data_IF_876519634680
#
_entry.id   IF_876519634680
#
_cell.length_a   1.000
_cell.length_b   1.000
_cell.length_c   1.000
_cell.angle_alpha   90.00
_cell.angle_beta   90.00
_cell.angle_gamma   90.00
#
_symmetry.space_group_name_H-M   'P 1'
#
loop_
_entity.id
_entity.type
_entity.pdbx_description
1 polymer ?
#
# COMPACT_ATOMS: atom_id res chain seq x y z
N UNK A 1 -4.46 -9.28 -8.07
CA UNK A 1 -4.25 -9.31 -6.24
C UNK A 1 -5.45 -8.13 -6.14
N UNK A 2 -5.87 -8.01 -4.91
CA UNK A 2 -6.44 -6.79 -4.97
C UNK A 2 -5.31 -5.63 -3.80
N UNK A 3 -5.27 -4.42 -4.08
CA UNK A 3 -4.35 -3.93 -3.64
C UNK A 3 -5.25 -2.72 -3.13
N UNK A 4 -4.56 -1.62 -2.16
CA UNK A 4 -5.34 -0.75 -1.71
C UNK A 4 -4.13 0.74 -2.29
N UNK A 5 -4.44 1.00 -3.30
CA UNK A 5 -3.60 2.51 -3.78
C UNK A 5 -4.53 3.48 -3.42
N UNK A 6 -3.26 4.33 -2.86
CA UNK A 6 -3.93 6.10 -3.14
C UNK A 6 -2.72 6.07 -4.58
N UNK A 7 -4.07 6.67 -5.32
CA UNK A 7 -3.52 7.80 -6.49
C UNK A 7 -3.04 8.78 -6.44
N UNK A 8 -3.99 9.70 -5.44
CA UNK A 8 -3.47 11.46 -4.85
C UNK A 8 -4.27 11.07 -3.81
N UNK A 9 -3.59 12.50 -3.31
CA UNK A 9 -4.20 12.63 -2.32
C UNK A 9 -6.15 12.85 -2.17
N UNK A 10 -6.38 12.42 -1.19
CA UNK A 10 -8.13 12.15 -1.04
C UNK A 10 -8.39 11.12 -1.95
N UNK A 11 -7.89 10.41 -2.83
CA UNK A 11 -8.11 9.54 -3.56
C UNK A 11 -7.72 7.87 -3.31
N UNK A 12 -8.08 7.41 -2.58
CA UNK A 12 -7.98 5.92 -2.49
C UNK A 12 -8.92 4.75 -3.07
N UNK A 13 -7.93 4.20 -3.73
CA UNK A 13 -8.98 2.69 -4.70
C UNK A 13 -8.85 1.72 -4.09
N UNK A 14 -9.63 0.83 -4.59
CA UNK A 14 -8.99 -0.89 -4.91
C UNK A 14 -8.74 -1.35 -6.22
N UNK A 15 -8.13 -1.41 -5.72
CA UNK A 15 -7.32 -1.97 -7.90
C UNK A 15 -7.28 -3.29 -7.80
N UNK A 16 -7.20 -3.89 -9.11
CA UNK A 16 -6.38 -5.25 -9.51
C UNK A 16 -5.26 -4.90 -10.09
N UNK A 17 -4.15 -5.54 -9.32
CA UNK A 17 -2.79 -5.72 -9.67
C UNK A 17 -2.12 -6.98 -10.41
N UNK A 18 -1.47 -7.39 -10.68
CA UNK A 18 -0.73 -8.58 -11.07
C UNK A 18 -0.29 -9.29 -9.95
N UNK A 19 -0.29 -10.46 -9.80
CA UNK A 19 0.19 -11.48 -8.89
C UNK A 19 1.72 -11.38 -8.84
N UNK A 20 2.45 -11.06 -7.36
CA UNK A 20 3.20 -11.02 -7.36
C UNK A 20 4.35 -12.59 -8.06
N UNK A 21 5.99 -12.39 -8.53
CA UNK A 21 6.37 -13.36 -9.13
C UNK A 21 7.40 -13.73 -7.99
N UNK A 22 7.78 -15.07 -8.42
CA UNK A 22 8.46 -16.18 -7.11
C UNK A 22 9.63 -14.95 -6.57
N UNK A 23 9.33 -15.14 -4.98
CA UNK A 23 10.28 -14.62 -4.22
C UNK A 23 12.10 -14.31 -4.83
N UNK A 24 13.07 -13.42 -4.94
CA UNK A 24 14.59 -13.56 -4.60
C UNK A 24 14.70 -14.48 -3.71
N UNK A 25 16.91 -14.92 -3.39
CA UNK A 25 16.76 -15.27 -2.18
C UNK A 25 17.13 -15.00 -0.97
N UNK A 26 16.64 -13.67 -1.06
CA UNK A 26 16.28 -13.56 0.54
C UNK A 26 15.01 -12.71 0.64
N UNK A 27 14.14 -13.21 0.00
CA UNK A 27 12.63 -12.60 -0.21
C UNK A 27 11.96 -13.74 0.52
N UNK A 28 10.70 -13.00 0.58
CA UNK A 28 9.79 -14.16 1.24
C UNK A 28 8.15 -13.38 0.65
N UNK A 29 7.54 -14.48 -0.01
CA UNK A 29 6.28 -14.04 -0.43
C UNK A 29 5.21 -14.30 0.72
N UNK A 30 4.53 -13.35 1.33
CA UNK A 30 3.45 -13.20 2.23
C UNK A 30 2.17 -13.48 1.77
N UNK A 31 1.33 -13.51 2.46
CA UNK A 31 0.00 -13.68 2.20
C UNK A 31 -0.86 -13.35 3.12
N UNK A 32 -1.46 -12.06 2.85
CA UNK A 32 -1.51 -10.65 3.81
C UNK A 32 -3.05 -11.09 4.00
N UNK A 33 -3.45 -11.62 5.27
CA UNK A 33 -5.13 -11.44 5.59
C UNK A 33 -5.43 -10.22 6.25
N UNK A 34 -5.21 -9.49 6.92
CA UNK A 34 -4.97 -8.27 7.74
C UNK A 34 -4.03 -7.32 7.58
N UNK A 35 -4.66 -6.35 7.61
CA UNK A 35 -3.63 -4.96 7.76
C UNK A 35 -4.18 -4.13 8.69
N UNK A 36 -3.13 -3.61 9.36
CA UNK A 36 -3.26 -2.56 10.43
C UNK A 36 -3.68 -0.88 9.49
N UNK A 37 -4.33 0.05 9.88
CA UNK A 37 -4.31 1.39 9.57
C UNK A 37 -3.77 2.37 10.43
N UNK A 38 -2.20 3.05 10.31
CA UNK A 38 -1.54 3.88 11.11
C UNK A 38 -2.46 5.74 10.48
N UNK A 39 -1.40 6.24 11.82
CA UNK A 39 -1.67 7.55 11.52
C UNK A 39 -1.38 8.25 10.17
N UNK A 40 -0.32 7.41 10.37
CA UNK A 40 0.41 7.89 8.96
C UNK A 40 0.01 7.63 7.49
N UNK A 41 -0.85 6.67 7.39
CA UNK A 41 -1.66 6.62 6.42
C UNK A 41 -2.82 7.78 6.43
N UNK A 42 -3.29 8.46 7.40
CA UNK A 42 -4.00 9.37 7.00
C UNK A 42 -3.74 10.35 6.99
N UNK A 43 -2.28 10.58 7.11
CA UNK A 43 -1.30 11.83 6.85
C UNK A 43 -1.33 11.65 5.20
N UNK A 44 -0.58 10.56 4.66
CA UNK A 44 -0.73 10.32 3.23
C UNK A 44 -2.13 10.60 2.64
N UNK A 45 -3.01 10.27 3.14
CA UNK A 45 -4.60 10.35 2.67
C UNK A 45 -4.61 12.14 2.43
N UNK A 46 -4.08 12.76 3.53
CA UNK A 46 -4.38 14.11 3.45
C UNK A 46 -3.28 14.90 2.45
N UNK A 47 -3.06 14.16 2.07
CA UNK A 47 -1.33 15.02 1.19
C UNK A 47 -0.46 15.98 1.89
N UNK A 48 -0.40 15.59 3.44
CA UNK A 48 0.46 16.49 4.37
C UNK A 48 1.64 15.79 4.74
N UNK A 49 1.49 14.48 4.22
CA UNK A 49 2.78 13.82 4.28
C UNK A 49 4.55 14.23 3.40
N UNK A 50 5.40 15.08 3.58
CA UNK A 50 6.52 15.10 2.79
C UNK A 50 7.41 14.35 1.92
N UNK A 51 7.46 12.84 2.43
CA UNK A 51 7.98 11.72 1.85
C UNK A 51 7.34 10.89 1.22
N UNK A 52 5.78 11.16 1.31
CA UNK A 52 5.16 10.21 0.18
C UNK A 52 5.34 10.54 -1.18
N UNK A 53 5.34 9.32 -2.29
CA UNK A 53 5.05 9.80 -3.69
C UNK A 53 3.86 8.98 -4.19
N UNK A 54 2.83 9.39 -5.03
CA UNK A 54 1.57 9.39 -5.45
C UNK A 54 1.89 8.88 -7.33
N UNK A 55 1.35 7.47 -7.50
CA UNK A 55 0.30 6.65 -6.67
C UNK A 55 1.10 5.55 -5.64
N UNK A 56 0.44 5.04 -4.37
CA UNK A 56 1.44 4.44 -3.45
C UNK A 56 0.06 3.48 -3.11
N UNK A 57 0.73 2.16 -3.19
CA UNK A 57 0.21 1.13 -2.53
C UNK A 57 0.33 1.37 -0.50
N UNK A 58 -0.86 1.32 -0.02
CA UNK A 58 -0.56 1.60 1.31
C UNK A 58 -0.52 -0.16 2.24
N UNK A 59 -0.30 0.61 3.92
CA UNK A 59 -0.26 -0.79 4.65
C UNK A 59 1.20 -1.32 4.96
N UNK A 60 1.53 -0.80 6.41
CA UNK A 60 3.11 -0.95 6.96
C UNK A 60 2.70 -2.14 8.36
N UNK A 61 1.64 -2.16 8.64
CA UNK A 61 1.35 -2.88 9.98
C UNK A 61 0.23 -4.22 9.47
N UNK A 62 1.49 -5.39 9.43
CA UNK A 62 1.05 -6.25 8.70
C UNK A 62 0.44 -7.94 10.04
#
# INVERSE_FOLDING_TARGET
MKQVVLEQPGRLVLADGPPPGPPGPDEALVRVRSVGVCGTDFHAFKGDQPFFTYPRILGHEL
#
